data_IF_730186035930
#
_entry.id   IF_730186035930
#
_cell.length_a   1.000
_cell.length_b   1.000
_cell.length_c   1.000
_cell.angle_alpha   90.00
_cell.angle_beta   90.00
_cell.angle_gamma   90.00
#
_symmetry.space_group_name_H-M   'P 1'
#
loop_
_entity.id
_entity.type
_entity.pdbx_description
1 polymer ?
#
# COMPACT_ATOMS: atom_id res chain seq x y z
N UNK A 1 19.27 -7.75 -11.83
CA UNK A 1 18.16 -6.83 -11.34
C UNK A 1 17.06 -7.81 -10.11
N UNK A 2 17.36 -7.82 -8.98
CA UNK A 2 16.44 -8.20 -8.00
C UNK A 2 15.50 -7.17 -7.63
N UNK A 3 14.26 -7.51 -7.14
CA UNK A 3 13.05 -7.14 -6.93
C UNK A 3 13.05 -6.16 -6.00
N UNK A 4 12.46 -5.01 -5.50
CA UNK A 4 12.00 -3.90 -4.51
C UNK A 4 11.59 -4.87 -3.52
N UNK A 5 11.81 -4.76 -2.31
CA UNK A 5 11.17 -5.47 -1.23
C UNK A 5 10.35 -5.19 -0.21
N UNK A 6 9.09 -5.18 -0.05
CA UNK A 6 8.27 -4.36 0.62
C UNK A 6 8.30 -5.30 2.25
N UNK A 7 8.12 -4.56 3.18
CA UNK A 7 8.79 -4.93 4.57
C UNK A 7 7.78 -4.61 5.25
N UNK A 8 6.25 -4.15 4.82
CA UNK A 8 5.36 -3.99 5.93
C UNK A 8 4.72 -4.92 6.78
N UNK A 9 3.61 -5.00 7.86
CA UNK A 9 3.08 -5.52 8.41
C UNK A 9 1.82 -6.29 7.41
N UNK A 10 1.33 -7.33 7.59
CA UNK A 10 0.64 -8.34 6.63
C UNK A 10 -1.11 -7.81 7.03
N UNK A 11 -1.56 -7.49 7.93
CA UNK A 11 -2.21 -6.61 8.65
C UNK A 11 -2.92 -5.15 8.75
N UNK A 12 -3.57 -4.57 8.16
CA UNK A 12 -4.27 -3.31 8.89
C UNK A 12 -5.39 -3.45 9.37
N UNK A 13 -5.40 -3.31 11.17
CA UNK A 13 -6.93 -3.19 11.47
C UNK A 13 -7.55 -1.19 11.27
N UNK A 14 -8.60 -1.65 10.85
CA UNK A 14 -9.50 -0.15 10.56
C UNK A 14 -11.00 -0.33 10.62
N UNK A 15 -11.62 0.79 10.93
CA UNK A 15 -13.26 1.14 11.06
C UNK A 15 -13.61 1.88 10.08
N UNK A 16 -15.06 0.83 9.85
CA UNK A 16 -15.98 1.54 9.14
C UNK A 16 -16.30 2.92 9.43
N UNK A 17 -15.71 4.00 8.09
CA UNK A 17 -16.70 5.25 8.36
C UNK A 17 -15.26 6.11 8.69
N UNK A 18 -14.35 5.60 9.45
CA UNK A 18 -13.17 6.22 9.97
C UNK A 18 -12.55 6.74 8.71
N UNK A 19 -11.54 7.66 9.06
CA UNK A 19 -10.66 8.46 7.55
C UNK A 19 -8.97 8.32 8.52
N UNK A 20 -8.01 8.07 7.28
CA UNK A 20 -6.53 7.39 8.07
C UNK A 20 -6.00 8.13 7.25
N UNK A 21 -5.52 9.88 7.93
CA UNK A 21 -4.46 10.16 6.75
C UNK A 21 -3.20 10.14 6.74
N UNK A 22 -2.92 8.91 7.85
CA UNK A 22 -1.40 8.16 8.10
C UNK A 22 -1.91 6.99 8.54
N UNK A 23 -2.42 5.96 7.19
CA UNK A 23 -2.85 4.61 7.55
C UNK A 23 -1.60 3.70 8.21
N UNK A 24 -0.56 3.68 6.98
CA UNK A 24 0.95 3.37 7.37
C UNK A 24 1.72 3.94 6.21
N UNK A 25 3.00 4.10 6.62
CA UNK A 25 4.30 4.35 6.22
C UNK A 25 4.96 2.88 5.32
N UNK A 26 4.39 3.07 3.73
CA UNK A 26 5.16 1.98 3.22
C UNK A 26 6.63 1.84 2.96
N UNK A 27 7.26 0.86 3.26
CA UNK A 27 8.83 0.58 4.03
C UNK A 27 9.08 -0.69 2.52
N UNK A 28 9.92 0.29 1.77
CA UNK A 28 10.76 -0.91 0.59
C UNK A 28 11.90 -0.42 1.12
N UNK A 29 12.76 -1.93 0.09
CA UNK A 29 14.08 -1.94 0.19
C UNK A 29 14.44 -2.27 -1.26
N UNK A 30 15.57 -1.75 -2.03
CA UNK A 30 15.72 -2.54 -3.18
C UNK A 30 17.44 -3.01 -2.84
N UNK A 31 17.87 -4.53 -3.26
CA UNK A 31 18.71 -4.97 -2.91
C UNK A 31 19.97 -4.29 -3.58
N UNK A 32 19.70 -3.93 -4.91
CA UNK A 32 20.31 -3.34 -5.76
C UNK A 32 20.92 -1.72 -5.41
N UNK A 33 20.13 -1.10 -5.00
CA UNK A 33 20.27 0.45 -5.03
C UNK A 33 19.57 1.10 -5.77
N UNK A 34 18.59 0.24 -6.72
CA UNK A 34 18.30 0.95 -7.88
C UNK A 34 16.98 1.92 -7.19
N UNK A 35 16.66 2.66 -7.53
CA UNK A 35 15.24 3.77 -7.41
C UNK A 35 14.03 3.39 -7.92
N UNK A 36 13.33 3.03 -7.13
CA UNK A 36 11.32 2.75 -7.44
C UNK A 36 10.72 3.18 -7.06
N UNK A 37 9.81 2.84 -7.79
CA UNK A 37 8.42 4.04 -7.83
C UNK A 37 7.24 3.15 -7.07
N UNK A 38 5.99 3.81 -6.40
CA UNK A 38 5.06 3.08 -5.80
C UNK A 38 3.58 3.40 -6.85
N UNK A 39 2.93 2.43 -7.18
CA UNK A 39 2.06 2.48 -7.39
C UNK A 39 0.53 1.75 -6.80
N UNK A 40 -0.63 2.11 -6.73
CA UNK A 40 -1.82 1.17 -6.51
C UNK A 40 -2.01 0.56 -7.10
N UNK A 41 -2.51 -0.73 -6.64
CA UNK A 41 -3.30 -2.09 -7.61
C UNK A 41 -4.41 -1.38 -8.26
N UNK A 42 -5.20 -2.11 -9.14
CA UNK A 42 -6.71 -1.83 -9.54
C UNK A 42 -7.12 -2.92 -8.40
N UNK A 43 -8.29 -2.48 -8.06
CA UNK A 43 -9.20 -2.78 -7.10
C UNK A 43 -8.95 -2.74 -5.97
N UNK A 44 -7.99 -2.31 -5.54
CA UNK A 44 -7.93 -1.11 -4.41
C UNK A 44 -9.08 -0.16 -4.17
N UNK A 45 -9.65 -0.56 -2.53
CA UNK A 45 -10.72 0.19 -2.03
C UNK A 45 -10.90 1.82 -2.28
N UNK A 46 -11.91 1.95 -2.86
CA UNK A 46 -11.93 3.74 -2.85
C UNK A 46 -11.74 4.49 -1.70
N UNK A 47 -11.32 5.42 -1.58
CA UNK A 47 -10.60 6.93 -0.76
C UNK A 47 -9.32 6.09 -0.12
N UNK A 48 -8.55 5.19 -1.06
CA UNK A 48 -7.10 5.05 -0.83
C UNK A 48 -6.43 5.78 -1.32
N UNK A 49 -5.40 6.10 -1.24
CA UNK A 49 -4.39 7.02 -1.76
C UNK A 49 -3.03 6.83 -1.29
N UNK A 50 -1.73 6.77 -2.03
CA UNK A 50 -0.54 6.53 -1.65
C UNK A 50 -0.29 7.74 -2.09
N UNK A 51 0.93 8.95 -0.91
CA UNK A 51 2.01 9.64 -1.21
C UNK A 51 3.26 9.24 -1.73
N UNK A 52 3.35 9.31 -2.62
CA UNK A 52 5.05 8.90 -3.57
C UNK A 52 6.38 9.70 -2.74
N UNK A 53 6.03 11.09 -2.61
CA UNK A 53 7.27 11.56 -1.87
C UNK A 53 7.49 11.46 -0.37
N UNK A 54 6.31 10.93 -0.14
CA UNK A 54 6.58 10.78 2.17
C UNK A 54 6.66 9.19 1.98
N UNK A 55 5.77 8.69 1.16
CA UNK A 55 5.58 6.83 0.97
C UNK A 55 4.32 6.41 1.90
N UNK A 56 3.19 7.37 2.50
CA UNK A 56 2.22 7.15 3.39
C UNK A 56 0.86 6.61 2.67
N UNK A 57 0.62 5.87 3.16
CA UNK A 57 -0.63 6.01 2.23
C UNK A 57 -2.02 5.43 3.75
N UNK A 58 -3.27 6.34 2.79
CA UNK A 58 -3.99 7.21 3.73
C UNK A 58 -5.27 6.63 3.19
N UNK A 59 -5.95 6.35 3.70
CA UNK A 59 -7.65 6.28 3.80
C UNK A 59 -8.91 6.91 4.32
N UNK A 60 -8.76 7.67 2.95
CA UNK A 60 -10.60 8.60 3.03
C UNK A 60 -11.62 7.85 3.03
N UNK A 61 -12.08 7.85 4.65
CA UNK A 61 -13.32 7.10 4.78
C UNK A 61 -13.65 5.61 4.01
N UNK A 62 -13.23 4.62 5.48
CA UNK A 62 -13.54 3.48 5.02
C UNK A 62 -14.82 3.18 4.70
N UNK A 63 -15.21 2.60 3.52
CA UNK A 63 -16.28 2.45 2.97
C UNK A 63 -16.85 0.95 3.72
N UNK A 64 -18.06 1.48 4.17
CA UNK A 64 -18.84 0.15 4.70
C UNK A 64 -19.33 -1.09 3.55
N UNK A 65 -18.72 -1.95 3.46
CA UNK A 65 -18.63 -3.04 2.32
C UNK A 65 -18.16 -3.84 2.69
N UNK A 66 -18.17 -5.27 2.24
CA UNK A 66 -17.15 -7.02 2.00
C UNK A 66 -16.84 -6.83 1.23
N UNK A 67 -15.69 -7.03 1.29
CA UNK A 67 -14.14 -7.37 0.25
C UNK A 67 -13.64 -5.76 0.23
N UNK A 68 -13.03 -5.30 1.57
CA UNK A 68 -12.16 -4.12 1.24
C UNK A 68 -10.66 -4.58 0.56
N UNK A 69 -10.21 -4.40 -0.32
CA UNK A 69 -8.41 -4.79 -0.56
C UNK A 69 -7.89 -3.11 -0.33
N UNK A 70 -6.35 -3.24 -0.39
CA UNK A 70 -5.44 -2.53 -0.67
C UNK A 70 -4.38 -3.45 -1.08
N UNK A 71 -4.14 -3.11 -2.39
CA UNK A 71 -2.61 -3.38 -2.98
C UNK A 71 -1.96 -2.07 -3.52
N UNK A 72 -0.20 -2.58 -2.98
CA UNK A 72 0.59 -1.38 -3.61
C UNK A 72 1.65 -2.64 -3.63
N UNK A 73 2.09 -1.94 -4.88
CA UNK A 73 3.25 -2.33 -6.17
C UNK A 73 4.28 -1.04 -5.84
N UNK A 74 5.79 -1.96 -5.67
CA UNK A 74 6.73 -0.99 -6.05
C UNK A 74 7.69 -1.87 -6.66
N UNK A 75 7.96 -0.74 -7.91
CA UNK A 75 8.47 -1.36 -8.97
C UNK A 75 9.84 -0.64 -9.46
N UNK A 76 11.23 -0.63 -9.52
CA UNK A 76 12.14 -0.46 -10.04
C UNK A 76 12.40 -0.02 -11.59
N UNK A 77 11.36 -0.16 -12.60
CA UNK A 77 11.07 -0.14 -13.71
C UNK A 77 10.67 -1.44 -13.96
N UNK A 78 11.72 -2.72 -13.47
CA UNK A 78 11.95 -4.02 -14.86
C UNK A 78 11.47 -5.08 -13.66
N UNK A 79 11.04 -5.04 -13.08
CA UNK A 79 10.16 -5.89 -11.58
C UNK A 79 9.63 -5.27 -10.68
N UNK A 80 8.73 -5.44 -10.40
CA UNK A 80 7.77 -5.07 -9.27
C UNK A 80 7.69 -6.16 -8.14
N UNK A 81 7.25 -6.10 -6.93
CA UNK A 81 7.35 -6.12 -5.58
C UNK A 81 5.48 -6.00 -5.45
N UNK A 82 4.44 -6.73 -4.76
CA UNK A 82 3.24 -6.30 -4.35
C UNK A 82 2.86 -6.82 -2.96
N UNK A 83 2.76 -6.01 -2.43
CA UNK A 83 2.04 -6.18 -0.55
C UNK A 83 0.63 -5.74 -1.19
N UNK A 84 0.12 -6.80 -0.06
CA UNK A 84 -1.91 -6.77 -0.12
C UNK A 84 -1.86 -7.43 1.20
N UNK A 85 -1.99 -6.06 2.48
CA UNK A 85 -2.71 -6.67 4.10
C UNK A 85 -4.09 -7.29 3.48
N UNK A 86 -4.08 -7.89 4.73
CA UNK A 86 -5.62 -7.95 4.66
C UNK A 86 -5.83 -7.36 5.97
N UNK A 87 -7.29 -6.87 5.29
CA UNK A 87 -7.74 -5.89 6.38
C UNK A 87 -8.94 -6.38 7.58
N UNK A 88 -8.51 -5.71 8.41
CA UNK A 88 -9.29 -6.28 9.66
C UNK A 88 -10.82 -4.95 9.77
N UNK A 89 -11.40 -5.55 10.62
CA UNK A 89 -12.88 -4.74 10.91
C UNK A 89 -13.07 -4.52 12.37
#
# INVERSE_FOLDING_TARGET
>A
NFPPRISNTDVLEVEVGKSYPNLVTVHTTDPNGDPFYYYLEPGTAAGVSLNNATHVLSWNTVPDGFNLTIGVAASDEFVSTLWRPRIEL
#
